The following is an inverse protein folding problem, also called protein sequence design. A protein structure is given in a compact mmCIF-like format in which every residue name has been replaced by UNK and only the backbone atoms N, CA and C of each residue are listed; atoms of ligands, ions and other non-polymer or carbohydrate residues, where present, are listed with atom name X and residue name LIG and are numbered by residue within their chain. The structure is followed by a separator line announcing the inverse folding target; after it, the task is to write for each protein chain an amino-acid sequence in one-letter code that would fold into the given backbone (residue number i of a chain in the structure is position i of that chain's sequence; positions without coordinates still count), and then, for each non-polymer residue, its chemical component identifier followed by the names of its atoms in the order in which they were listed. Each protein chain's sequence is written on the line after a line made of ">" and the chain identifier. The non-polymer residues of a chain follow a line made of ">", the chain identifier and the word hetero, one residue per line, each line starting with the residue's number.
data_IF_000497182233
#
_entry.id   IF_000497182233
#
_cell.length_a   1.000
_cell.length_b   1.000
_cell.length_c   1.000
_cell.angle_alpha   90.00
_cell.angle_beta   90.00
_cell.angle_gamma   90.00
#
_symmetry.space_group_name_H-M   'P 1'
#
loop_
_entity.id
_entity.type
_entity.pdbx_description
1 polymer ?
#
# COMPACT_ATOMS: atom_id res chain seq x y z
N UNK A 1 -13.36 -11.24 5.32
CA UNK A 1 -12.42 -10.25 4.06
C UNK A 1 -12.19 -9.04 3.81
N UNK A 2 -10.67 -8.72 3.48
CA UNK A 2 -10.52 -7.54 3.52
C UNK A 2 -11.55 -6.38 2.51
N UNK A 3 -11.92 -5.60 3.10
CA UNK A 3 -12.71 -4.61 2.59
C UNK A 3 -11.73 -3.10 1.64
N UNK A 4 -10.34 -3.17 2.12
CA UNK A 4 -9.48 -1.68 2.44
C UNK A 4 -9.04 -2.22 0.35
N UNK A 5 -9.30 -1.26 0.25
CA UNK A 5 -9.32 -1.59 -1.85
C UNK A 5 -8.91 -0.28 -2.36
N UNK A 6 -8.56 -0.04 -3.74
CA UNK A 6 -8.08 0.98 -4.77
C UNK A 6 -9.48 1.09 -5.17
N UNK A 7 -10.31 2.29 -4.95
CA UNK A 7 -11.00 3.23 -5.45
C UNK A 7 -11.31 2.92 -6.87
N UNK A 8 -10.21 4.26 -7.07
CA UNK A 8 -9.75 5.03 -8.22
C UNK A 8 -8.20 5.28 -7.91
N UNK A 9 -7.95 5.78 -9.38
CA UNK A 9 -6.07 6.13 -8.86
C UNK A 9 -5.98 6.92 -8.05
N UNK A 10 -4.82 6.87 -7.38
CA UNK A 10 -4.54 7.86 -5.76
C UNK A 10 -5.54 7.34 -5.06
N UNK A 11 -6.69 6.83 -5.00
CA UNK A 11 -7.39 6.46 -3.85
C UNK A 11 -7.73 4.90 -3.69
N UNK A 12 -8.44 5.38 -2.22
CA UNK A 12 -8.06 3.97 -1.05
C UNK A 12 -9.55 3.67 -0.70
N UNK A 13 -10.11 2.54 -0.62
CA UNK A 13 -11.66 2.77 0.44
C UNK A 13 -11.40 3.35 2.13
N UNK A 14 -10.19 4.29 2.46
CA UNK A 14 -9.72 4.25 3.57
C UNK A 14 -9.08 3.31 4.11
N UNK A 15 -8.20 2.87 4.64
CA UNK A 15 -7.33 1.99 5.82
C UNK A 15 -7.90 2.33 7.48
N UNK A 16 -8.99 1.47 7.60
CA UNK A 16 -9.31 0.70 9.13
C UNK A 16 -8.95 -0.16 9.72
N UNK A 17 -7.76 -0.46 10.77
CA UNK A 17 -7.24 -1.35 11.35
C UNK A 17 -8.13 -2.01 12.14
N UNK A 18 -9.10 -1.01 13.06
CA UNK A 18 -10.24 -1.85 13.60
C UNK A 18 -11.75 -2.78 13.13
N UNK A 19 -10.94 -2.61 11.12
CA UNK A 19 -12.36 -3.52 10.20
C UNK A 19 -11.55 -4.17 9.17
N UNK A 20 -9.83 -3.97 9.19
CA UNK A 20 -9.26 -4.65 7.84
C UNK A 20 -8.08 -5.52 8.78
N UNK A 21 -7.83 -6.49 8.04
CA UNK A 21 -6.73 -7.53 8.53
C UNK A 21 -5.69 -7.11 7.78
N UNK A 22 -4.86 -6.65 8.45
CA UNK A 22 -3.61 -6.00 8.17
C UNK A 22 -2.76 -6.97 7.49
N UNK A 23 -2.88 -8.27 7.63
CA UNK A 23 -2.28 -9.13 6.27
C UNK A 23 -3.29 -10.15 5.13
N UNK A 24 -4.87 -9.65 5.45
CA UNK A 24 -5.68 -10.59 4.91
C UNK A 24 -5.74 -9.46 3.64
N UNK A 25 -5.64 -10.54 2.70
CA UNK A 25 -6.36 -10.34 1.05
C UNK A 25 -7.32 -9.44 0.74
N UNK A 26 -7.58 -8.56 0.39
CA UNK A 26 -8.85 -8.13 -0.35
C UNK A 26 -9.31 -8.81 -1.59
N UNK A 27 -10.61 -8.68 -2.18
CA UNK A 27 -11.37 -9.77 -3.38
C UNK A 27 -10.46 -9.65 -4.64
N UNK A 28 -9.30 -9.02 -4.53
CA UNK A 28 -8.52 -8.91 -5.88
C UNK A 28 -6.84 -9.13 -5.59
N UNK A 29 -6.81 -9.71 -4.05
CA UNK A 29 -5.76 -10.70 -3.84
C UNK A 29 -4.64 -9.83 -3.73
N UNK A 30 -5.18 -8.45 -3.25
CA UNK A 30 -3.85 -7.60 -2.47
C UNK A 30 -3.75 -7.75 -1.04
N UNK A 31 -2.36 -7.61 -1.12
CA UNK A 31 -2.83 -6.78 1.00
C UNK A 31 -2.88 -5.58 0.95
N UNK A 32 -3.05 -5.32 2.00
CA UNK A 32 -3.22 -3.69 2.98
C UNK A 32 -1.96 -2.91 1.91
N UNK A 33 -0.90 -3.11 2.39
CA UNK A 33 0.43 -2.58 1.99
C UNK A 33 0.42 -2.54 0.41
N UNK A 34 0.00 -3.26 -0.14
CA UNK A 34 -0.12 -3.21 -1.84
C UNK A 34 -0.93 -1.98 -2.42
N UNK A 35 -2.25 -2.17 -1.85
CA UNK A 35 -3.23 -1.38 -1.97
C UNK A 35 -2.82 0.34 -1.65
N UNK A 36 -1.91 0.74 -0.77
CA UNK A 36 -1.78 1.79 -0.16
C UNK A 36 -0.43 1.79 -1.08
N UNK A 37 0.65 1.39 -1.45
CA UNK A 37 1.53 1.65 -2.48
C UNK A 37 0.83 2.04 -3.32
N UNK A 38 0.39 1.34 -3.93
CA UNK A 38 -0.73 1.42 -5.63
C UNK A 38 -0.76 2.39 -5.56
N UNK A 39 -1.87 2.83 -4.34
CA UNK A 39 -2.79 4.58 -4.49
C UNK A 39 -1.37 5.72 -4.06
N UNK A 40 -0.40 5.37 -3.67
CA UNK A 40 0.70 6.43 -3.45
C UNK A 40 0.29 6.87 -2.20
N UNK A 41 -0.74 6.64 -1.44
CA UNK A 41 -1.02 7.06 -0.15
C UNK A 41 0.15 6.96 1.26
N UNK A 42 0.94 7.75 1.44
CA UNK A 42 1.89 7.68 2.49
C UNK A 42 1.45 7.30 3.78
N UNK A 43 0.52 7.93 4.13
CA UNK A 43 -0.36 7.65 5.45
C UNK A 43 -0.93 6.63 5.78
N UNK A 44 -1.40 6.47 4.93
CA UNK A 44 -2.11 4.83 5.11
C UNK A 44 -0.74 3.80 5.08
N UNK A 45 0.01 3.92 4.17
CA UNK A 45 1.11 2.71 3.66
C UNK A 45 2.09 3.12 4.77
N UNK A 46 2.07 3.71 5.95
CA UNK A 46 2.47 4.24 7.25
C UNK A 46 2.33 3.30 8.27
N UNK A 47 0.93 3.53 8.55
CA UNK A 47 0.23 3.10 9.25
C UNK A 47 0.08 0.99 9.57
N UNK A 48 -0.30 1.11 8.24
CA UNK A 48 -0.29 -0.84 7.33
C UNK A 48 0.96 -0.61 7.90
N UNK A 49 2.39 -0.49 7.51
CA UNK A 49 3.49 -0.97 8.06
C UNK A 49 3.65 -0.94 9.37
N UNK A 50 3.34 0.31 9.90
CA UNK A 50 4.03 0.46 11.65
C UNK A 50 2.16 -0.39 12.49
N UNK A 51 1.86 -1.43 11.86
CA UNK A 51 0.65 -2.23 12.67
C UNK A 51 1.70 -2.83 13.29
N UNK A 52 0.99 -3.56 14.29
CA UNK A 52 2.15 -4.15 15.63
C UNK A 52 2.23 -5.96 14.61
N UNK A 53 0.37 -6.30 14.19
CA UNK A 53 0.33 -8.09 13.37
C UNK A 53 1.20 -7.46 12.26
N UNK A 54 1.50 -6.35 11.39
CA UNK A 54 2.07 -6.61 10.18
C UNK A 54 3.07 -7.90 10.20
N UNK A 55 3.07 -8.15 8.93
CA UNK A 55 4.21 -9.10 8.25
C UNK A 55 4.16 -9.13 7.27
N UNK A 56 5.52 -8.60 6.77
CA UNK A 56 6.21 -8.60 5.14
C UNK A 56 6.21 -9.58 4.36
N UNK A 57 5.65 -10.91 4.93
CA UNK A 57 5.81 -11.81 4.15
C UNK A 57 4.91 -12.36 3.13
N UNK A 58 5.49 -11.93 1.48
CA UNK A 58 4.52 -11.82 0.49
C UNK A 58 4.00 -10.86 -0.23
N UNK A 59 4.61 -9.51 0.97
CA UNK A 59 4.20 -8.70 0.59
C UNK A 59 4.97 -8.29 -0.71
N UNK A 60 4.55 -7.14 -1.52
CA UNK A 60 5.42 -6.47 -2.64
C UNK A 60 4.89 -5.03 -3.14
N UNK A 61 4.96 -4.16 -1.97
CA UNK A 61 4.80 -2.84 -1.87
C UNK A 61 5.37 -1.88 -3.30
N UNK A 62 6.94 -2.30 -3.13
CA UNK A 62 7.48 -1.27 -4.52
C UNK A 62 7.01 -2.06 -5.86
N UNK A 63 6.46 -3.31 -6.42
CA UNK A 63 5.68 -3.83 -7.27
C UNK A 63 4.63 -2.78 -7.74
N UNK A 64 3.48 -2.17 -6.79
CA UNK A 64 2.32 -2.04 -6.82
C UNK A 64 2.35 -0.68 -6.31
N UNK A 65 3.26 -0.12 -6.09
CA UNK A 65 3.70 1.59 -6.31
C UNK A 65 4.18 1.36 -7.53
N UNK A 66 4.45 0.95 -8.52
CA UNK A 66 4.98 0.96 -10.06
C UNK A 66 3.82 0.96 -10.93
N UNK A 67 2.95 0.18 -10.35
CA UNK A 67 1.86 -0.71 -11.20
C UNK A 67 1.04 0.81 -10.62
N UNK A 68 1.23 1.94 -9.82
CA UNK A 68 0.37 2.81 -9.45
C UNK A 68 1.01 4.11 -10.52
N UNK A 69 2.02 4.11 -10.58
CA UNK A 69 3.00 5.37 -11.15
C UNK A 69 2.85 5.22 -12.80
N UNK A 70 2.64 4.15 -13.20
CA UNK A 70 2.50 4.26 -14.71
C UNK A 70 0.92 4.02 -14.80
N UNK A 71 -0.17 4.32 -14.20
CA UNK A 71 -0.61 4.55 -13.83
C UNK A 71 -1.44 6.33 -14.28
N UNK A 72 -2.12 6.61 -15.76
CA UNK A 72 -1.87 8.13 -15.98
C UNK A 72 -0.86 9.51 -15.83
N UNK A 73 -1.17 10.18 -15.65
CA UNK A 73 -0.37 11.60 -15.81
C UNK A 73 -0.04 11.91 -14.20
N UNK A 74 -0.74 11.30 -13.21
CA UNK A 74 -0.09 11.86 -12.12
C UNK A 74 0.95 10.96 -10.90
N UNK A 75 0.60 9.90 -11.55
CA UNK A 75 1.51 8.76 -11.09
C UNK A 75 2.73 9.02 -10.52
N UNK A 76 3.71 9.77 -11.24
CA UNK A 76 4.95 9.85 -11.08
C UNK A 76 4.80 10.92 -9.62
N UNK A 77 4.39 11.89 -9.65
CA UNK A 77 4.24 12.81 -8.23
C UNK A 77 3.89 12.00 -6.89
N UNK A 78 3.11 10.91 -7.12
CA UNK A 78 2.53 10.04 -5.71
C UNK A 78 3.45 9.20 -5.69
N UNK A 79 4.09 8.42 -6.70
CA UNK A 79 5.31 7.79 -6.64
C UNK A 79 6.60 8.34 -5.80
N UNK A 80 6.81 9.15 -6.34
CA UNK A 80 7.87 10.15 -5.75
C UNK A 80 7.86 10.34 -4.08
N UNK A 81 6.43 10.93 -4.22
CA UNK A 81 6.36 11.21 -2.18
C UNK A 81 6.14 9.91 -1.44
N UNK A 82 5.90 8.80 -2.45
CA UNK A 82 6.14 7.54 -1.27
C UNK A 82 7.46 6.90 -1.55
N UNK A 83 8.76 7.01 -2.45
CA UNK A 83 9.42 6.25 -2.66
C UNK A 83 10.06 6.38 -0.90
N UNK A 84 10.21 7.55 -0.22
CA UNK A 84 11.02 7.50 1.46
C UNK A 84 10.52 6.03 1.95
N UNK A 85 9.52 6.46 1.59
CA UNK A 85 8.43 5.21 2.53
C UNK A 85 8.82 3.80 2.27
N UNK A 86 9.26 3.48 1.06
CA UNK A 86 9.05 2.40 0.42
C UNK A 86 10.91 2.05 0.23
N UNK A 87 11.86 2.75 0.47
CA UNK A 87 13.46 2.77 0.61
C UNK A 87 13.13 2.13 2.90
N UNK A 88 12.69 3.41 2.95
CA UNK A 88 12.77 2.66 4.51
C UNK A 88 12.02 1.22 4.70
N UNK A 89 11.21 0.79 4.04
CA UNK A 89 10.55 -0.41 4.20
C UNK A 89 11.48 -2.18 3.67
N UNK A 90 11.97 -1.50 2.59
CA UNK A 90 12.73 -2.45 2.46
C UNK A 90 14.17 -2.57 3.26
N UNK A 91 14.41 -1.12 3.67
CA UNK A 91 15.68 -1.58 5.07
C UNK A 91 15.33 -2.12 5.91
N UNK A 92 14.10 -2.27 6.13
CA UNK A 92 13.64 -2.89 7.54
C UNK A 92 13.14 -4.36 7.13
N UNK A 93 13.02 -5.05 6.33
CA UNK A 93 12.33 -6.42 6.26
C UNK A 93 12.89 -7.17 4.91
N UNK A 94 13.71 -6.63 3.80
CA UNK A 94 14.45 -6.92 2.70
C UNK A 94 15.93 -6.33 2.82
#
# INVERSE_FOLDING_TARGET
>A
MNHYQLIAHGQTTGWNPSANDVNGKNLYGMLPVEVAAQAGDVDEFAAIVSHPEFSPLGARPAMFAEVGRLSDGYGDASFKRLKPALDAYKARFL
#
